data_IF_428162172182
#
_entry.id   IF_428162172182
#
_cell.length_a   1.000
_cell.length_b   1.000
_cell.length_c   1.000
_cell.angle_alpha   90.00
_cell.angle_beta   90.00
_cell.angle_gamma   90.00
#
_symmetry.space_group_name_H-M   'P 1'
#
loop_
_entity.id
_entity.type
_entity.pdbx_description
1 polymer ?
#
# COMPACT_ATOMS: atom_id res chain seq x y z
N UNK A 1 -29.57 -65.53 55.13
CA UNK A 1 -29.54 -63.93 54.79
C UNK A 1 -28.42 -63.69 53.29
N UNK A 2 -28.79 -64.20 52.11
CA UNK A 2 -27.76 -63.61 51.11
C UNK A 2 -28.10 -63.93 50.08
N UNK A 3 -28.93 -62.88 49.43
CA UNK A 3 -29.72 -62.90 47.97
C UNK A 3 -30.45 -61.75 47.88
N UNK A 4 -29.94 -60.89 48.22
CA UNK A 4 -30.24 -59.07 47.82
C UNK A 4 -28.71 -58.08 46.95
N UNK A 5 -27.27 -58.59 47.04
CA UNK A 5 -26.91 -57.69 46.41
C UNK A 5 -25.87 -58.06 45.04
N UNK A 6 -26.61 -59.10 44.25
CA UNK A 6 -26.63 -59.40 42.87
C UNK A 6 -27.28 -59.05 41.70
N UNK A 7 -28.46 -58.28 42.42
CA UNK A 7 -29.20 -57.72 41.46
C UNK A 7 -29.12 -55.95 41.79
N UNK A 8 -28.13 -55.64 42.41
CA UNK A 8 -27.58 -53.77 42.22
C UNK A 8 -26.94 -53.81 41.02
N UNK A 9 -26.18 -54.70 40.68
CA UNK A 9 -24.81 -54.92 39.70
C UNK A 9 -25.50 -54.71 38.06
N UNK A 10 -26.39 -55.90 38.47
CA UNK A 10 -27.61 -55.59 37.03
C UNK A 10 -28.23 -54.81 36.56
N UNK A 11 -28.50 -54.17 37.82
CA UNK A 11 -29.71 -52.91 37.67
C UNK A 11 -28.70 -51.38 36.81
N UNK A 12 -27.69 -51.43 37.86
CA UNK A 12 -26.53 -50.64 37.54
C UNK A 12 -25.99 -50.87 36.08
N UNK A 13 -25.50 -52.03 35.24
CA UNK A 13 -25.17 -51.91 34.04
C UNK A 13 -26.66 -51.85 33.02
N UNK A 14 -27.87 -51.63 33.52
CA UNK A 14 -28.82 -51.83 32.26
C UNK A 14 -29.32 -50.09 32.16
N UNK A 15 -28.93 -50.13 33.41
CA UNK A 15 -29.04 -48.22 33.30
C UNK A 15 -27.84 -47.71 32.59
N UNK A 16 -26.59 -48.35 33.39
CA UNK A 16 -25.70 -47.85 31.88
C UNK A 16 -25.83 -47.54 30.18
N UNK A 17 -26.26 -48.65 29.72
CA UNK A 17 -26.69 -49.27 28.41
C UNK A 17 -28.16 -48.48 28.24
N UNK A 18 -28.90 -47.80 28.98
CA UNK A 18 -29.81 -46.77 28.22
C UNK A 18 -29.72 -45.79 28.87
N UNK A 19 -28.63 -45.72 29.40
CA UNK A 19 -28.28 -43.83 29.11
C UNK A 19 -27.09 -44.04 27.87
N UNK A 20 -26.32 -44.83 27.65
CA UNK A 20 -25.84 -44.97 26.56
C UNK A 20 -26.83 -44.97 25.44
N UNK A 21 -27.78 -45.48 25.19
CA UNK A 21 -28.85 -44.94 24.15
C UNK A 21 -29.61 -44.27 24.09
N UNK A 22 -29.89 -43.28 25.21
CA UNK A 22 -30.43 -42.21 25.19
C UNK A 22 -29.97 -41.11 25.62
N UNK A 23 -28.46 -41.11 24.92
CA UNK A 23 -27.46 -39.97 24.17
C UNK A 23 -27.69 -39.74 22.81
N UNK A 24 -28.16 -38.24 22.40
CA UNK A 24 -27.86 -38.21 20.89
C UNK A 24 -26.48 -37.99 20.39
N UNK A 25 -26.41 -39.06 20.28
CA UNK A 25 -25.52 -39.67 19.05
C UNK A 25 -25.06 -38.77 17.95
N UNK A 26 -26.73 -38.31 17.06
CA UNK A 26 -26.12 -38.00 16.28
C UNK A 26 -25.96 -36.64 16.24
N UNK A 27 -25.52 -35.94 17.28
CA UNK A 27 -25.24 -34.46 18.20
C UNK A 27 -23.58 -34.37 18.83
N UNK A 28 -23.39 -35.65 18.32
CA UNK A 28 -21.67 -36.06 19.08
C UNK A 28 -20.94 -35.58 17.57
N UNK A 29 -20.82 -34.24 17.53
CA UNK A 29 -19.80 -33.94 16.45
C UNK A 29 -18.16 -34.85 17.01
N UNK A 30 -18.02 -36.22 16.38
CA UNK A 30 -16.69 -36.68 16.27
C UNK A 30 -15.97 -35.34 15.91
N UNK A 31 -15.09 -34.78 16.19
CA UNK A 31 -14.31 -33.92 15.65
C UNK A 31 -13.43 -34.63 15.08
N UNK A 32 -13.58 -33.93 13.52
CA UNK A 32 -12.95 -34.34 12.39
C UNK A 32 -11.26 -33.96 12.76
N UNK A 33 -10.70 -35.43 13.09
CA UNK A 33 -9.52 -34.91 13.33
C UNK A 33 -8.71 -34.60 12.21
N UNK A 34 -8.28 -33.29 12.13
CA UNK A 34 -8.64 -32.83 10.53
C UNK A 34 -6.69 -32.99 10.86
N UNK A 35 -6.55 -34.17 9.91
CA UNK A 35 -4.96 -34.82 9.75
C UNK A 35 -4.65 -33.39 9.24
N UNK A 36 -3.35 -33.17 10.30
CA UNK A 36 -2.48 -31.69 10.08
C UNK A 36 -1.66 -31.84 8.49
N UNK A 37 -2.69 -31.35 7.20
CA UNK A 37 -1.87 -31.40 6.05
C UNK A 37 -0.42 -31.18 6.41
N UNK A 38 0.21 -31.84 5.32
CA UNK A 38 1.70 -31.67 5.95
C UNK A 38 2.00 -30.74 4.89
N UNK A 39 2.19 -29.63 5.11
CA UNK A 39 2.44 -28.39 4.33
C UNK A 39 3.51 -28.07 4.72
N UNK A 40 4.43 -27.26 3.11
CA UNK A 40 5.63 -26.71 3.13
C UNK A 40 5.21 -25.02 2.91
N UNK A 41 5.45 -24.04 3.69
CA UNK A 41 5.23 -22.68 3.39
C UNK A 41 6.09 -22.42 2.62
N UNK A 42 6.63 -21.46 1.84
CA UNK A 42 7.49 -20.71 1.04
C UNK A 42 7.01 -19.25 0.39
N UNK A 43 8.30 -18.63 0.47
CA UNK A 43 8.11 -16.99 -0.32
C UNK A 43 8.89 -17.15 -1.56
N UNK A 44 7.54 -16.46 -2.64
CA UNK A 44 8.22 -16.24 -3.45
C UNK A 44 8.76 -14.81 -4.25
N UNK A 45 9.51 -14.40 -4.52
CA UNK A 45 10.06 -12.79 -4.75
C UNK A 45 9.89 -12.84 -6.32
N UNK A 46 9.64 -11.68 -6.97
CA UNK A 46 10.18 -11.14 -8.15
C UNK A 46 10.25 -9.64 -7.66
N UNK A 47 11.20 -8.91 -9.20
CA UNK A 47 11.63 -7.63 -9.12
C UNK A 47 11.61 -7.24 -10.42
N UNK A 48 11.42 -6.07 -10.76
CA UNK A 48 11.86 -5.44 -12.27
C UNK A 48 12.09 -3.60 -11.89
N UNK A 49 13.13 -3.19 -12.70
CA UNK A 49 13.33 -2.03 -12.81
C UNK A 49 12.88 -1.36 -14.18
N UNK A 50 12.13 -0.26 -13.90
CA UNK A 50 11.33 0.49 -15.29
C UNK A 50 11.23 1.66 -14.99
N UNK A 51 11.87 2.40 -16.28
CA UNK A 51 11.78 4.04 -16.50
C UNK A 51 10.83 4.71 -15.84
N UNK A 52 11.01 5.79 -14.79
CA UNK A 52 10.06 6.82 -15.04
C UNK A 52 9.36 7.23 -16.03
N UNK A 53 8.05 7.60 -16.15
CA UNK A 53 7.63 8.09 -17.36
C UNK A 53 6.40 9.44 -16.96
N UNK A 54 6.22 9.62 -15.44
CA UNK A 54 5.85 10.77 -15.52
C UNK A 54 6.67 11.72 -14.38
N UNK A 55 6.88 12.77 -14.10
CA UNK A 55 7.06 13.50 -12.94
C UNK A 55 5.82 14.26 -11.90
N UNK A 56 5.19 14.15 -11.14
CA UNK A 56 4.87 15.04 -10.16
C UNK A 56 5.26 16.03 -9.33
N UNK A 57 4.54 17.06 -9.45
CA UNK A 57 4.60 18.25 -8.55
C UNK A 57 3.88 18.50 -7.51
N UNK A 58 4.04 18.89 -6.55
CA UNK A 58 3.16 19.83 -5.42
C UNK A 58 3.44 21.50 -5.60
N UNK A 59 2.64 22.35 -5.74
CA UNK A 59 2.61 23.94 -5.84
C UNK A 59 1.72 23.99 -4.65
N UNK A 60 1.71 24.98 -3.98
CA UNK A 60 0.89 25.42 -2.86
C UNK A 60 1.11 26.74 -2.37
N UNK A 61 -0.21 27.10 -1.82
CA UNK A 61 -0.10 29.17 -1.63
C UNK A 61 -0.39 28.99 -0.11
N UNK A 62 0.60 29.69 0.46
CA UNK A 62 0.27 29.73 1.88
C UNK A 62 -0.36 31.71 2.10
N UNK A 63 -1.36 31.83 2.79
CA UNK A 63 -1.47 32.90 2.75
C UNK A 63 -2.02 33.06 4.68
N UNK A 64 -1.92 34.11 5.68
CA UNK A 64 -1.95 34.79 6.84
C UNK A 64 -2.43 35.90 6.78
N UNK A 65 -3.82 35.78 7.17
CA UNK A 65 -4.04 37.55 7.56
C UNK A 65 -4.79 37.88 8.67
N UNK A 66 -5.43 38.93 9.49
CA UNK A 66 -6.02 39.16 10.47
C UNK A 66 -7.60 38.63 10.08
N UNK A 67 -7.94 38.97 8.76
CA UNK A 67 -9.44 38.25 8.19
C UNK A 67 -9.66 36.56 7.69
N UNK A 68 -10.48 36.01 7.87
CA UNK A 68 -10.84 35.12 7.11
C UNK A 68 -11.30 34.93 5.72
N UNK A 69 -12.14 36.18 5.65
CA UNK A 69 -12.23 36.18 4.03
C UNK A 69 -10.98 37.01 3.36
N UNK A 70 -10.54 37.87 3.98
CA UNK A 70 -9.47 37.66 3.03
C UNK A 70 -8.07 37.31 2.87
N UNK A 71 -7.66 36.39 3.74
CA UNK A 71 -7.03 35.33 3.84
C UNK A 71 -7.39 34.16 2.28
N UNK A 72 -8.82 33.79 2.35
CA UNK A 72 -9.46 32.87 1.59
C UNK A 72 -9.48 33.59 0.39
N UNK A 73 -10.28 35.04 0.32
CA UNK A 73 -9.92 35.69 -1.10
C UNK A 73 -8.25 35.58 -1.68
N UNK A 74 -7.51 35.96 -1.16
CA UNK A 74 -6.41 36.09 -1.86
C UNK A 74 -5.46 34.29 -2.43
N UNK A 75 -5.68 34.12 -1.36
CA UNK A 75 -5.37 32.00 -2.16
C UNK A 75 -6.17 31.69 -3.12
N UNK A 76 -7.61 32.34 -2.70
CA UNK A 76 -8.32 31.63 -4.37
C UNK A 76 -7.74 32.60 -5.47
N UNK A 77 -7.78 33.72 -5.88
CA UNK A 77 -7.00 34.58 -6.37
C UNK A 77 -5.38 33.70 -6.96
N UNK A 78 -4.29 33.94 -5.99
CA UNK A 78 -3.23 33.42 -6.38
C UNK A 78 -3.21 31.51 -7.07
N UNK A 79 -4.05 31.15 -6.03
CA UNK A 79 -4.33 29.36 -6.65
C UNK A 79 -4.61 29.69 -8.32
N UNK A 80 -6.12 30.14 -8.69
CA UNK A 80 -5.97 30.65 -10.07
C UNK A 80 -5.24 31.02 -11.03
N UNK A 81 -3.98 32.29 -11.04
CA UNK A 81 -3.32 32.63 -11.54
C UNK A 81 -2.10 31.28 -11.64
N UNK A 82 -1.58 30.70 -10.73
CA UNK A 82 -1.23 29.46 -10.83
C UNK A 82 -1.58 28.63 -11.78
N UNK A 83 -2.89 27.81 -11.52
CA UNK A 83 -3.18 27.43 -12.39
C UNK A 83 -3.38 27.86 -13.88
N UNK A 84 -3.55 28.88 -14.43
CA UNK A 84 -3.58 29.54 -15.41
C UNK A 84 -2.07 29.21 -16.16
N UNK A 85 -1.09 29.63 -15.37
CA UNK A 85 0.31 29.41 -15.70
C UNK A 85 0.79 28.13 -16.14
N UNK A 86 0.01 27.21 -14.89
CA UNK A 86 0.64 25.88 -15.35
C UNK A 86 -0.05 25.32 -16.85
N UNK A 87 -1.48 25.63 -17.34
CA UNK A 87 -2.18 25.50 -18.19
C UNK A 87 -1.54 25.87 -19.31
N UNK A 88 -1.04 27.22 -19.28
CA UNK A 88 -0.44 27.86 -20.41
C UNK A 88 1.03 27.46 -20.92
N UNK A 89 1.55 26.37 -19.71
CA UNK A 89 2.74 25.99 -19.74
C UNK A 89 2.51 25.07 -20.66
N UNK A 90 1.45 24.49 -20.55
CA UNK A 90 1.11 23.35 -21.68
C UNK A 90 0.90 22.07 -21.04
N UNK A 91 0.35 22.07 -19.83
CA UNK A 91 -0.14 20.55 -18.91
C UNK A 91 -1.84 20.72 -18.83
N UNK A 92 -2.15 19.21 -19.66
CA UNK A 92 -3.52 19.38 -19.66
C UNK A 92 -4.38 19.31 -18.07
N UNK A 93 -5.50 19.78 -18.44
CA UNK A 93 -6.20 20.06 -17.11
C UNK A 93 -6.59 18.94 -16.36
N UNK A 94 -6.75 17.62 -16.88
CA UNK A 94 -6.74 15.98 -16.14
C UNK A 94 -5.84 16.02 -15.45
N UNK A 95 -4.21 16.63 -15.91
CA UNK A 95 -3.20 16.69 -15.10
C UNK A 95 -2.84 17.56 -13.72
N UNK A 96 -3.83 18.43 -13.43
CA UNK A 96 -3.76 19.37 -12.56
C UNK A 96 -4.98 19.12 -11.61
N UNK A 97 -4.65 18.83 -10.29
CA UNK A 97 -5.67 18.69 -9.13
C UNK A 97 -5.20 19.18 -8.11
N UNK A 98 -6.59 19.20 -7.61
CA UNK A 98 -6.30 20.40 -6.22
C UNK A 98 -6.03 18.86 -5.11
N UNK A 99 -5.12 19.38 -4.54
CA UNK A 99 -4.36 18.02 -3.57
C UNK A 99 -5.55 18.30 -2.12
N UNK A 100 -5.01 19.60 -1.81
CA UNK A 100 -5.91 19.93 -0.23
C UNK A 100 -6.23 21.53 -0.29
N UNK A 101 -7.07 21.67 0.84
CA UNK A 101 -7.40 23.25 0.71
C UNK A 101 -7.44 23.07 2.71
N UNK A 102 -6.75 24.20 3.33
CA UNK A 102 -7.16 24.33 4.83
C UNK A 102 -7.07 25.26 5.13
N UNK A 103 -8.39 25.90 6.17
CA UNK A 103 -8.68 27.04 6.28
C UNK A 103 -8.66 26.82 8.20
N UNK A 104 -7.77 27.58 8.64
CA UNK A 104 -7.73 27.50 10.05
C UNK A 104 -7.16 29.05 10.92
N UNK A 105 -7.63 29.01 12.03
CA UNK A 105 -7.03 30.19 12.88
C UNK A 105 -6.15 29.65 13.59
N UNK A 106 -4.57 30.62 13.41
CA UNK A 106 -3.58 30.48 14.52
C UNK A 106 -3.35 31.51 15.22
N UNK A 107 -3.91 30.79 16.77
CA UNK A 107 -4.00 31.55 17.86
C UNK A 107 -2.17 32.27 18.56
N UNK A 108 -2.16 33.43 18.19
CA UNK A 108 -1.09 34.00 19.30
C UNK A 108 -0.81 33.74 20.36
N UNK A 109 0.50 33.09 20.61
CA UNK A 109 0.70 33.05 22.20
C UNK A 109 1.41 34.25 22.92
N UNK A 110 1.04 35.62 22.55
CA UNK A 110 1.28 36.78 22.62
C UNK A 110 -0.10 37.61 22.76
N UNK A 111 -0.77 37.99 23.78
CA UNK A 111 -2.49 38.30 23.72
C UNK A 111 -2.25 39.45 23.57
N UNK A 112 -1.26 40.19 23.37
CA UNK A 112 -1.45 41.63 22.84
C UNK A 112 -1.27 41.83 21.54
N UNK A 113 -1.47 40.49 20.60
CA UNK A 113 -1.36 40.30 19.32
C UNK A 113 -2.97 39.24 18.71
N UNK A 114 -3.08 39.94 17.70
CA UNK A 114 -4.55 39.35 16.93
C UNK A 114 -4.23 38.09 16.34
N UNK A 115 -5.43 36.80 16.72
CA UNK A 115 -5.35 35.78 16.18
C UNK A 115 -5.56 36.14 14.65
N UNK A 116 -4.55 34.77 13.78
CA UNK A 116 -4.78 35.02 12.39
C UNK A 116 -4.81 33.78 11.70
N UNK A 117 -5.87 34.18 10.66
CA UNK A 117 -6.15 33.14 9.80
C UNK A 117 -5.42 32.24 8.38
N UNK A 118 -4.75 31.48 8.91
CA UNK A 118 -3.99 30.57 8.08
C UNK A 118 -4.73 29.96 6.71
N UNK A 119 -4.45 30.06 5.58
CA UNK A 119 -5.11 29.72 4.45
C UNK A 119 -4.12 28.90 3.58
N UNK A 120 -4.28 27.64 3.41
CA UNK A 120 -3.47 26.81 2.32
C UNK A 120 -4.46 26.12 1.29
N UNK A 121 -3.62 26.48 0.03
CA UNK A 121 -4.23 25.52 -0.95
C UNK A 121 -3.27 24.69 -1.70
N UNK A 122 -3.03 23.40 -2.30
CA UNK A 122 -1.90 22.55 -2.70
C UNK A 122 -2.98 22.24 -4.23
N UNK A 123 -1.87 22.56 -5.34
CA UNK A 123 -2.20 21.35 -6.23
C UNK A 123 -0.87 20.92 -6.27
N UNK A 124 -1.85 19.73 -6.95
CA UNK A 124 -0.76 18.49 -7.59
C UNK A 124 -0.83 18.18 -9.18
N UNK A 125 0.42 18.01 -9.91
CA UNK A 125 0.89 18.74 -11.07
C UNK A 125 1.71 17.36 -11.71
N UNK A 126 0.50 16.51 -12.79
CA UNK A 126 1.71 15.40 -13.14
C UNK A 126 2.11 16.27 -14.34
N UNK A 127 3.10 16.08 -15.08
CA UNK A 127 4.45 16.35 -15.86
C UNK A 127 4.60 15.10 -16.52
N UNK A 128 3.92 14.94 -17.76
CA UNK A 128 4.18 13.66 -18.83
C UNK A 128 5.66 14.16 -19.55
N UNK A 129 6.01 15.02 -20.13
CA UNK A 129 7.36 15.31 -20.77
C UNK A 129 7.79 15.94 -20.03
N UNK A 130 8.84 14.65 -19.35
CA UNK A 130 10.09 15.29 -17.84
C UNK A 130 11.50 15.77 -18.74
N UNK A 131 11.03 16.07 -19.85
CA UNK A 131 12.39 17.14 -20.38
C UNK A 131 12.06 18.50 -19.55
N UNK A 132 10.89 18.59 -19.56
CA UNK A 132 10.42 20.23 -19.11
C UNK A 132 10.63 20.49 -17.46
N UNK A 133 11.08 19.55 -17.06
CA UNK A 133 10.63 19.28 -15.33
C UNK A 133 11.28 20.24 -14.75
N UNK A 134 12.68 20.73 -15.42
CA UNK A 134 13.52 22.21 -14.68
C UNK A 134 12.59 23.49 -15.40
N UNK A 135 12.11 23.25 -16.34
CA UNK A 135 11.65 24.72 -17.13
C UNK A 135 10.01 24.77 -15.88
N UNK A 136 9.33 23.65 -16.16
CA UNK A 136 8.34 23.69 -15.09
C UNK A 136 8.52 24.39 -13.57
N UNK A 137 9.32 23.72 -12.48
CA UNK A 137 10.33 24.11 -11.41
C UNK A 137 10.59 25.85 -11.24
N UNK A 138 10.61 26.25 -12.77
CA UNK A 138 11.10 27.35 -12.53
C UNK A 138 9.84 28.21 -12.88
N UNK A 139 9.02 27.69 -13.68
CA UNK A 139 7.84 28.46 -13.57
C UNK A 139 7.26 28.59 -11.85
N UNK A 140 7.13 27.54 -11.45
CA UNK A 140 6.52 27.20 -10.10
C UNK A 140 6.97 28.01 -9.55
N UNK A 141 8.08 28.76 -9.27
CA UNK A 141 8.69 29.56 -8.55
C UNK A 141 8.53 30.70 -8.90
N UNK A 142 7.86 31.00 -9.61
CA UNK A 142 8.07 32.19 -10.37
C UNK A 142 6.52 33.05 -10.39
N UNK A 143 5.22 32.05 -10.07
CA UNK A 143 4.26 31.76 -10.27
C UNK A 143 3.67 32.34 -8.91
N UNK A 144 4.59 32.40 -7.85
CA UNK A 144 3.92 32.99 -6.42
C UNK A 144 3.25 31.97 -5.45
N UNK A 145 3.77 30.41 -5.90
CA UNK A 145 3.80 29.67 -5.08
C UNK A 145 4.99 29.43 -3.78
N UNK A 146 4.40 29.39 -2.49
CA UNK A 146 5.45 29.61 -1.58
C UNK A 146 5.97 27.72 -1.04
N UNK A 147 5.20 26.67 -1.65
CA UNK A 147 5.21 25.87 -1.22
C UNK A 147 5.23 24.99 -2.53
N UNK A 148 7.05 24.54 -2.68
CA UNK A 148 6.69 23.60 -4.26
C UNK A 148 7.43 22.43 -3.59
N UNK A 149 7.18 21.35 -3.96
CA UNK A 149 7.57 19.65 -3.66
C UNK A 149 7.90 19.20 -4.78
N UNK A 150 8.84 18.43 -5.34
CA UNK A 150 8.98 17.47 -6.23
C UNK A 150 9.86 18.23 -7.49
N UNK A 151 10.40 17.58 -8.52
CA UNK A 151 9.91 16.53 -9.10
C UNK A 151 9.95 15.10 -8.17
N UNK A 152 8.54 14.14 -8.20
CA UNK A 152 8.56 12.93 -7.69
C UNK A 152 8.81 12.11 -8.90
N UNK A 153 9.69 11.31 -9.64
CA UNK A 153 9.09 10.70 -10.77
C UNK A 153 8.75 9.48 -10.58
N UNK A 154 7.95 8.88 -10.72
CA UNK A 154 6.97 7.42 -11.31
C UNK A 154 6.59 6.96 -12.32
N UNK A 155 6.21 5.34 -12.31
CA UNK A 155 5.50 4.81 -13.36
C UNK A 155 4.52 5.39 -13.18
N UNK A 156 3.92 5.48 -14.45
CA UNK A 156 2.02 5.80 -14.63
C UNK A 156 1.15 4.57 -14.05
N UNK A 157 1.76 3.44 -15.57
CA UNK A 157 0.83 2.54 -15.05
C UNK A 157 1.91 1.28 -15.22
N UNK A 158 1.68 0.52 -13.86
CA UNK A 158 2.41 -0.85 -13.38
C UNK A 158 1.33 -1.77 -13.65
N UNK A 159 0.18 -2.22 -14.41
CA UNK A 159 -0.54 -3.32 -14.27
C UNK A 159 -0.40 -4.29 -15.18
N UNK A 160 0.37 -4.30 -15.93
CA UNK A 160 1.20 -5.24 -16.98
C UNK A 160 2.27 -5.69 -16.38
N UNK A 161 2.74 -4.98 -15.62
CA UNK A 161 4.18 -5.19 -15.21
C UNK A 161 4.07 -6.07 -13.87
N UNK A 162 3.29 -5.61 -13.30
CA UNK A 162 2.56 -6.38 -11.83
C UNK A 162 2.26 -7.82 -12.11
N UNK A 163 1.43 -8.07 -13.24
CA UNK A 163 1.16 -9.43 -13.79
C UNK A 163 2.30 -9.99 -13.92
N UNK A 164 3.15 -9.94 -14.83
CA UNK A 164 3.98 -10.29 -14.69
C UNK A 164 4.88 -10.90 -13.65
N UNK A 165 5.29 -9.75 -12.70
CA UNK A 165 5.70 -10.17 -11.59
C UNK A 165 5.20 -10.80 -10.44
N UNK A 166 3.85 -11.14 -10.41
CA UNK A 166 3.23 -12.12 -10.04
C UNK A 166 3.53 -13.41 -10.75
N UNK A 167 3.48 -13.60 -11.90
CA UNK A 167 3.69 -15.27 -12.13
C UNK A 167 4.88 -15.46 -12.02
N UNK A 168 6.04 -14.81 -12.09
CA UNK A 168 7.69 -14.50 -12.09
C UNK A 168 7.63 -15.06 -10.69
N UNK A 169 7.00 -14.44 -9.13
CA UNK A 169 7.21 -15.20 -8.40
C UNK A 169 6.61 -16.04 -7.67
N UNK A 170 5.54 -16.57 -8.41
CA UNK A 170 4.44 -17.62 -8.31
C UNK A 170 6.03 -18.60 -8.68
N UNK A 171 6.50 -18.62 -9.88
CA UNK A 171 7.17 -19.43 -10.00
C UNK A 171 8.53 -19.91 -9.40
N UNK A 172 8.67 -19.00 -8.74
CA UNK A 172 9.96 -18.85 -7.79
C UNK A 172 9.54 -19.51 -6.10
N UNK A 173 8.06 -19.46 -5.99
CA UNK A 173 7.54 -20.20 -4.89
C UNK A 173 7.67 -21.92 -5.29
N UNK A 174 7.48 -21.65 -6.34
CA UNK A 174 7.03 -23.32 -7.15
C UNK A 174 8.72 -23.85 -6.92
N UNK A 175 9.23 -23.49 -7.30
CA UNK A 175 10.56 -23.72 -7.49
C UNK A 175 11.21 -24.23 -6.30
N UNK A 176 11.35 -23.12 -5.22
CA UNK A 176 11.50 -23.09 -3.76
C UNK A 176 11.21 -24.62 -3.11
N UNK A 177 9.62 -24.80 -3.15
CA UNK A 177 9.00 -25.43 -2.52
C UNK A 177 8.94 -26.81 -3.41
N UNK A 178 9.34 -26.98 -4.17
CA UNK A 178 10.09 -28.21 -5.24
C UNK A 178 11.08 -29.17 -4.78
N UNK A 179 12.05 -27.73 -4.63
CA UNK A 179 14.10 -28.05 -4.10
C UNK A 179 13.40 -29.00 -2.25
N UNK A 180 12.69 -27.79 -1.52
CA UNK A 180 12.31 -28.52 -0.21
C UNK A 180 11.86 -30.09 -0.51
N UNK A 181 10.49 -30.14 -1.08
CA UNK A 181 9.98 -31.27 -0.94
C UNK A 181 11.05 -32.44 -1.97
N UNK A 182 11.37 -32.27 -2.95
CA UNK A 182 12.80 -33.79 -2.95
C UNK A 182 13.73 -34.00 -2.14
N UNK A 183 14.22 -32.54 -1.22
CA UNK A 183 15.28 -32.77 0.09
C UNK A 183 14.47 -33.49 1.18
N UNK A 184 13.53 -33.53 1.08
CA UNK A 184 12.95 -34.18 2.27
C UNK A 184 12.20 -35.62 1.89
N UNK A 185 12.59 -36.15 0.42
CA UNK A 185 12.04 -37.37 0.03
C UNK A 185 10.21 -37.44 0.01
N UNK A 186 9.69 -36.09 -0.54
CA UNK A 186 8.60 -36.44 -0.67
C UNK A 186 8.19 -35.43 -2.32
N UNK A 187 7.09 -35.34 -2.28
CA UNK A 187 6.82 -34.80 -3.83
C UNK A 187 5.65 -33.61 -3.55
N UNK A 188 6.22 -32.34 -4.16
CA UNK A 188 5.53 -31.24 -4.11
C UNK A 188 3.80 -31.80 -4.37
N UNK A 189 2.75 -31.02 -3.72
CA UNK A 189 1.54 -31.03 -4.13
C UNK A 189 0.87 -29.67 -4.62
N UNK A 190 -0.40 -29.64 -4.73
CA UNK A 190 -1.01 -28.56 -5.26
C UNK A 190 -1.13 -27.45 -4.07
N UNK A 191 -1.29 -26.31 -4.83
CA UNK A 191 -1.37 -25.20 -3.95
C UNK A 191 -2.51 -24.39 -3.16
N UNK A 192 -2.61 -24.41 -1.42
CA UNK A 192 -3.62 -24.55 -0.76
C UNK A 192 -4.13 -23.06 -0.33
N UNK A 193 -2.43 -22.29 -0.18
CA UNK A 193 -2.68 -20.93 0.17
C UNK A 193 -1.99 -19.80 -0.80
N UNK A 194 -2.48 -19.02 -0.89
CA UNK A 194 -1.17 -18.30 -1.41
C UNK A 194 -1.96 -16.45 -0.75
N UNK A 195 -0.94 -15.58 -0.41
CA UNK A 195 -1.06 -14.44 0.73
C UNK A 195 0.04 -13.82 -0.04
N UNK A 196 -0.62 -12.59 -0.86
CA UNK A 196 0.62 -11.22 -0.66
C UNK A 196 0.95 -10.63 0.00
N UNK A 197 2.60 -10.88 0.22
CA UNK A 197 3.09 -10.35 1.70
C UNK A 197 3.60 -9.27 1.95
N UNK A 198 3.72 -8.33 0.41
CA UNK A 198 4.33 -7.02 0.23
C UNK A 198 4.27 -6.95 -1.15
N UNK A 199 3.89 -5.70 -1.50
CA UNK A 199 4.33 -4.42 -2.83
C UNK A 199 5.38 -3.42 -2.07
N UNK A 200 6.13 -3.47 -2.87
CA UNK A 200 7.09 -2.23 -2.84
C UNK A 200 7.46 -1.65 -3.96
N UNK A 201 6.87 -0.21 -4.13
CA UNK A 201 7.50 0.57 -5.01
C UNK A 201 8.61 1.89 -4.60
N UNK A 202 10.00 1.32 -4.90
CA UNK A 202 11.17 1.94 -4.72
C UNK A 202 11.75 2.91 -5.31
N UNK A 203 11.43 4.27 -5.95
CA UNK A 203 12.25 4.76 -6.52
C UNK A 203 13.45 4.74 -6.45
N UNK A 204 14.43 4.71 -7.19
CA UNK A 204 15.96 4.62 -7.11
C UNK A 204 16.62 5.95 -7.25
N UNK A 205 17.10 6.99 -7.04
CA UNK A 205 17.76 8.48 -7.16
C UNK A 205 18.61 7.67 -7.77
N UNK A 206 19.04 7.87 -9.06
CA UNK A 206 20.68 8.06 -9.06
C UNK A 206 21.33 9.22 -8.59
N UNK A 207 22.11 9.15 -7.39
CA UNK A 207 22.78 10.59 -5.97
C UNK A 207 23.77 10.48 -7.51
N UNK A 208 23.06 11.48 -8.13
CA UNK A 208 24.38 12.73 -8.52
C UNK A 208 25.40 13.24 -7.44
N UNK A 209 26.31 12.99 -7.81
CA UNK A 209 27.73 13.09 -7.42
C UNK A 209 27.58 14.86 -6.87
N UNK A 210 27.84 15.02 -5.64
CA UNK A 210 27.45 16.46 -5.34
C UNK A 210 28.59 17.65 -5.98
N UNK A 211 28.37 17.68 -7.46
CA UNK A 211 28.71 19.10 -7.63
C UNK A 211 28.14 20.54 -7.97
N UNK A 212 28.31 21.45 -7.34
CA UNK A 212 27.71 22.46 -6.79
C UNK A 212 27.84 22.67 -8.46
N UNK A 213 26.56 23.18 -8.65
CA UNK A 213 25.93 23.67 -10.06
C UNK A 213 25.30 23.18 -11.26
N UNK A 214 23.86 23.48 -11.28
CA UNK A 214 23.44 23.13 -12.28
C UNK A 214 22.91 21.44 -12.16
N UNK A 215 22.60 21.25 -11.51
CA UNK A 215 22.32 19.32 -11.81
C UNK A 215 21.04 18.96 -12.57
N UNK A 216 21.06 18.97 -13.71
CA UNK A 216 20.02 18.70 -14.75
C UNK A 216 18.97 17.40 -13.74
N UNK A 217 17.69 17.46 -14.03
CA UNK A 217 16.99 16.65 -13.31
C UNK A 217 16.95 15.34 -14.00
N UNK A 218 17.22 14.48 -13.68
CA UNK A 218 17.31 12.77 -14.03
C UNK A 218 16.43 11.99 -13.58
N UNK A 219 15.09 11.37 -14.56
CA UNK A 219 14.09 10.81 -14.14
C UNK A 219 14.21 9.47 -13.37
N UNK A 220 15.48 8.89 -13.53
CA UNK A 220 16.18 7.82 -13.23
C UNK A 220 15.57 6.19 -13.64
N UNK A 221 15.18 5.37 -12.32
CA UNK A 221 14.83 4.28 -12.74
C UNK A 221 13.58 4.01 -11.24
N UNK A 222 12.16 2.94 -11.50
CA UNK A 222 11.99 2.70 -10.33
C UNK A 222 12.01 0.96 -10.17
N UNK A 223 12.07 0.60 -9.05
CA UNK A 223 12.05 -0.22 -8.99
C UNK A 223 10.61 -0.78 -8.39
N UNK A 224 9.87 -2.19 -9.06
CA UNK A 224 8.37 -2.51 -8.41
C UNK A 224 9.22 -4.54 -8.26
N UNK A 225 8.52 -4.52 -6.69
CA UNK A 225 8.74 -5.92 -6.67
C UNK A 225 7.38 -6.30 -6.10
N UNK A 226 7.35 -7.97 -6.07
CA UNK A 226 6.13 -8.45 -5.22
C UNK A 226 6.80 -9.73 -4.73
N UNK A 227 6.02 -9.70 -3.25
CA UNK A 227 6.11 -11.06 -2.54
C UNK A 227 5.07 -12.04 -2.18
N UNK A 228 4.93 -12.79 -2.58
CA UNK A 228 3.97 -14.35 -1.89
C UNK A 228 4.34 -14.90 -1.24
N UNK A 229 3.68 -15.35 -0.40
CA UNK A 229 3.81 -16.34 0.67
C UNK A 229 2.97 -17.00 -0.17
N UNK A 230 3.44 -18.62 -0.24
CA UNK A 230 2.59 -19.73 -1.03
C UNK A 230 2.96 -20.96 -0.13
N UNK A 231 1.77 -21.68 0.57
CA UNK A 231 1.54 -23.07 0.77
C UNK A 231 1.23 -23.98 -0.04
N UNK A 232 2.06 -25.27 0.05
CA UNK A 232 1.59 -25.99 -0.94
C UNK A 232 1.54 -27.15 -0.18
N UNK A 233 0.90 -28.21 -0.19
CA UNK A 233 0.60 -29.68 0.31
C UNK A 233 2.02 -30.36 -0.52
N UNK A 234 2.39 -31.70 0.65
CA UNK A 234 3.40 -32.69 0.30
C UNK A 234 2.53 -33.70 0.08
N UNK A 235 2.67 -34.31 -1.33
CA UNK A 235 2.41 -35.88 -1.61
C UNK A 235 3.10 -36.53 -1.19
#
# INVERSE_FOLDING_TARGET
>A
MKKHTENKGVVVLVLIIIAAFALPWKNISWGKIKLQEETVVVTGESETKQANEVASFSAGVNVIKEKKEEAVDEVNKKIKELVLSIKDFGIAEGDIQTQSVNVYEQQERDKSKKNQWVVNSTVEITLRDMSKADALMDLLNKSGANNIYGPNFRIEDTKNTEKTLYESAMTDAKEKAELIASSSGRKLGKVINVVESGSNYSPVYKALSSGMGGAELSPGTSTISKILTVTFEFK
#
